data_IF_926966727892
#
_entry.id   IF_926966727892
#
_cell.length_a   1.000
_cell.length_b   1.000
_cell.length_c   1.000
_cell.angle_alpha   90.00
_cell.angle_beta   90.00
_cell.angle_gamma   90.00
#
_symmetry.space_group_name_H-M   'P 1'
#
loop_
_entity.id
_entity.type
_entity.pdbx_description
1 polymer ?
#
# COMPACT_ATOMS: atom_id res chain seq x y z
N UNK A 1 -8.25 6.12 24.92
CA UNK A 1 -9.10 5.57 22.81
C UNK A 1 -7.82 7.21 22.98
N UNK A 2 -6.88 7.55 22.11
CA UNK A 2 -5.82 7.72 21.27
C UNK A 2 -6.63 8.75 20.32
N UNK A 3 -7.82 9.22 20.39
CA UNK A 3 -8.35 10.41 19.68
C UNK A 3 -8.56 11.58 20.39
N UNK A 4 -8.68 12.41 19.98
CA UNK A 4 -9.22 13.89 20.47
C UNK A 4 -9.74 14.49 19.04
N UNK A 5 -10.88 15.58 19.06
CA UNK A 5 -11.47 15.95 17.89
C UNK A 5 -10.20 17.02 16.85
N UNK A 6 -10.79 17.12 15.94
CA UNK A 6 -9.80 17.85 14.54
C UNK A 6 -8.25 16.54 14.91
N UNK A 7 -7.93 15.70 15.34
CA UNK A 7 -6.80 15.16 15.19
C UNK A 7 -7.13 14.57 13.96
N UNK A 8 -5.50 14.28 12.57
CA UNK A 8 -5.60 13.46 11.45
C UNK A 8 -4.54 12.00 11.78
N UNK A 9 -4.36 11.26 11.17
CA UNK A 9 -4.02 9.91 10.94
C UNK A 9 -3.26 9.87 9.49
N UNK A 10 -1.84 9.89 9.37
CA UNK A 10 -1.21 9.66 8.48
C UNK A 10 -1.43 8.21 7.74
N UNK A 11 -1.62 7.78 6.75
CA UNK A 11 -2.32 6.47 5.79
C UNK A 11 -0.87 6.69 4.63
N UNK A 12 -0.52 5.40 4.10
CA UNK A 12 -0.27 4.90 2.82
C UNK A 12 -1.36 5.62 1.89
N UNK A 13 -1.02 6.39 0.37
CA UNK A 13 -1.73 6.77 -0.64
C UNK A 13 -2.77 5.66 -1.09
N UNK A 14 -1.98 4.91 -0.94
CA UNK A 14 -3.15 3.62 -1.12
C UNK A 14 -3.32 2.86 0.24
N UNK A 15 -4.37 2.59 0.21
CA UNK A 15 -4.63 1.80 1.77
C UNK A 15 -5.65 0.58 1.96
N UNK A 16 -5.70 0.04 2.99
CA UNK A 16 -6.69 -0.73 3.51
C UNK A 16 -8.05 -0.08 3.99
N UNK A 17 -8.87 -0.31 3.01
CA UNK A 17 -10.54 0.32 2.97
C UNK A 17 -11.07 0.14 4.35
N UNK A 18 -11.16 -1.00 5.29
CA UNK A 18 -11.92 -0.95 6.05
C UNK A 18 -10.69 -0.64 7.37
N UNK A 19 -9.41 -0.13 7.39
CA UNK A 19 -9.00 0.42 8.40
C UNK A 19 -9.43 2.41 8.16
N UNK A 20 -9.65 2.67 7.32
CA UNK A 20 -10.29 4.00 7.31
C UNK A 20 -12.28 4.09 7.67
N UNK A 21 -12.56 2.47 7.33
CA UNK A 21 -13.82 2.92 7.23
C UNK A 21 -14.17 2.25 9.04
N UNK A 22 -13.35 1.43 10.02
CA UNK A 22 -13.10 1.40 11.41
C UNK A 22 -12.92 2.78 11.44
N UNK A 23 -12.33 3.49 11.55
CA UNK A 23 -12.02 5.14 11.78
C UNK A 23 -13.42 5.92 11.59
N UNK A 24 -14.02 5.49 10.70
CA UNK A 24 -15.82 6.33 10.36
C UNK A 24 -16.31 6.46 11.44
N UNK A 25 -17.00 5.38 12.32
CA UNK A 25 -17.67 5.54 13.35
C UNK A 25 -17.45 6.40 14.52
N UNK A 26 -15.71 6.85 14.53
CA UNK A 26 -15.37 7.64 15.43
C UNK A 26 -15.32 8.94 15.08
N UNK A 27 -15.94 9.29 14.08
CA UNK A 27 -16.84 10.93 13.58
C UNK A 27 -15.90 11.08 11.93
N UNK A 28 -15.33 9.62 11.62
CA UNK A 28 -14.67 10.75 10.01
C UNK A 28 -15.95 10.51 9.13
N UNK A 29 -17.07 10.53 9.07
CA UNK A 29 -17.99 11.11 8.39
C UNK A 29 -17.99 12.89 8.24
N UNK A 30 -17.22 12.92 9.53
CA UNK A 30 -17.14 14.90 9.93
C UNK A 30 -15.51 15.44 10.54
N UNK A 31 -14.91 14.48 11.56
CA UNK A 31 -13.85 14.39 12.17
C UNK A 31 -11.94 14.22 12.96
N UNK A 32 -11.69 12.86 12.08
CA UNK A 32 -10.48 12.44 11.41
C UNK A 32 -10.33 12.40 10.00
N UNK A 33 -9.46 13.51 9.69
CA UNK A 33 -8.41 13.97 8.71
C UNK A 33 -7.37 12.92 8.13
N UNK A 34 -7.39 12.02 6.74
CA UNK A 34 -6.58 11.02 6.61
C UNK A 34 -5.45 11.70 5.74
N UNK A 35 -4.34 11.90 5.86
CA UNK A 35 -3.53 12.40 5.22
C UNK A 35 -2.58 11.05 4.60
N UNK A 36 -3.09 11.56 2.99
CA UNK A 36 -2.05 9.92 2.13
C UNK A 36 -0.71 10.87 1.59
N UNK A 37 -0.08 9.54 2.24
CA UNK A 37 1.61 9.90 1.10
C UNK A 37 1.97 9.18 0.36
N UNK A 38 2.43 9.51 -0.33
CA UNK A 38 2.98 9.28 -1.78
C UNK A 38 3.68 7.87 -1.52
N UNK A 39 2.88 7.22 -2.50
CA UNK A 39 4.15 5.56 -2.16
C UNK A 39 4.94 5.26 -3.86
N UNK A 40 5.86 4.59 -3.91
CA UNK A 40 6.89 4.02 -4.85
C UNK A 40 6.20 2.55 -4.52
N UNK A 41 7.23 1.60 -5.12
CA UNK A 41 7.38 0.02 -5.65
C UNK A 41 7.78 -0.69 -4.51
N UNK A 42 8.31 0.17 -3.39
CA UNK A 42 8.40 -0.33 -1.98
C UNK A 42 7.54 0.27 -0.96
N UNK A 43 6.21 1.28 -1.16
CA UNK A 43 5.44 1.68 -0.46
C UNK A 43 5.93 3.04 0.66
N UNK A 44 5.41 3.69 0.88
CA UNK A 44 5.35 4.71 1.13
C UNK A 44 6.82 5.49 1.52
N UNK A 45 6.67 6.31 0.86
CA UNK A 45 8.22 7.30 0.50
C UNK A 45 8.76 8.23 1.96
N UNK A 46 9.76 7.62 2.29
CA UNK A 46 9.88 8.82 3.19
C UNK A 46 10.26 10.34 3.06
N UNK A 47 10.59 10.25 2.19
CA UNK A 47 11.03 11.58 2.02
C UNK A 47 9.90 13.02 1.95
N UNK A 48 8.75 12.12 1.36
CA UNK A 48 7.53 12.46 1.24
C UNK A 48 6.88 12.81 2.28
N UNK A 49 6.51 11.76 3.75
CA UNK A 49 6.50 11.47 5.10
C UNK A 49 7.09 12.79 5.89
N UNK A 50 8.34 12.31 5.55
CA UNK A 50 9.04 14.25 6.37
C UNK A 50 8.42 15.10 5.98
N UNK A 51 8.45 15.21 4.37
CA UNK A 51 8.55 16.74 4.06
C UNK A 51 6.77 17.47 4.03
N UNK A 52 5.98 16.39 4.06
CA UNK A 52 4.51 16.22 4.96
C UNK A 52 4.76 16.95 6.41
N UNK A 53 5.14 16.73 7.24
CA UNK A 53 5.53 16.52 8.54
C UNK A 53 6.09 17.96 8.57
N UNK A 54 6.85 17.78 8.34
CA UNK A 54 7.77 19.42 8.39
C UNK A 54 7.48 20.45 8.53
N UNK A 55 6.65 20.61 7.06
CA UNK A 55 5.56 21.57 6.30
C UNK A 55 4.20 21.49 7.21
N UNK A 56 3.74 21.34 8.20
CA UNK A 56 2.19 20.98 8.14
C UNK A 56 1.91 22.06 8.91
N UNK A 57 2.62 23.10 9.32
CA UNK A 57 1.84 24.60 9.51
C UNK A 57 1.70 25.14 8.43
N UNK A 58 2.35 25.03 7.35
CA UNK A 58 1.92 25.64 6.23
C UNK A 58 1.12 24.62 5.44
N UNK A 59 0.66 23.67 5.59
CA UNK A 59 0.07 23.08 4.79
C UNK A 59 -1.24 23.61 5.10
N UNK A 60 -2.37 23.55 4.17
CA UNK A 60 -4.11 24.08 4.37
C UNK A 60 -4.52 23.03 4.81
N UNK A 61 -4.16 21.79 5.42
CA UNK A 61 -5.29 21.00 6.58
C UNK A 61 -5.06 21.53 8.03
N UNK A 62 -6.80 21.55 7.49
CA UNK A 62 -7.59 22.38 8.64
C UNK A 62 -7.17 21.65 9.92
N UNK A 63 -6.30 20.49 10.30
CA UNK A 63 -5.93 19.52 11.70
C UNK A 63 -4.87 19.83 12.38
N UNK A 64 -5.32 19.44 13.33
CA UNK A 64 -3.62 19.37 14.11
C UNK A 64 -2.79 18.65 13.54
N UNK A 65 -1.03 18.55 13.94
CA UNK A 65 -0.60 17.92 13.31
C UNK A 65 -0.26 16.39 13.62
N UNK A 66 -0.42 15.68 12.63
CA UNK A 66 -0.70 14.46 12.76
C UNK A 66 0.47 13.84 14.05
N UNK A 67 -0.08 12.39 14.90
CA UNK A 67 0.90 11.87 15.91
C UNK A 67 1.01 10.51 15.35
N UNK A 68 0.29 9.72 14.47
CA UNK A 68 0.06 8.57 14.23
C UNK A 68 -0.12 8.28 13.07
N UNK A 69 1.26 7.36 12.57
CA UNK A 69 1.32 6.44 11.17
C UNK A 69 0.60 5.29 11.14
N UNK A 70 -0.31 5.01 10.41
CA UNK A 70 -0.86 3.64 9.80
C UNK A 70 -0.19 3.15 8.51
N UNK A 71 0.39 2.28 8.43
CA UNK A 71 0.90 1.34 7.53
C UNK A 71 0.57 0.07 7.36
N UNK A 72 0.80 -0.55 6.11
CA UNK A 72 1.52 -2.15 6.05
C UNK A 72 2.50 -2.33 5.14
N UNK A 73 3.57 -2.82 5.77
CA UNK A 73 4.52 -3.17 5.57
C UNK A 73 5.09 -4.11 4.45
N UNK A 74 4.38 -5.03 5.18
CA UNK A 74 4.16 -6.51 4.35
C UNK A 74 3.20 -7.12 3.56
N UNK A 75 3.60 -6.90 1.64
CA UNK A 75 2.57 -7.05 1.62
C UNK A 75 1.45 -6.16 0.81
N UNK A 76 1.54 -5.31 0.73
CA UNK A 76 1.24 -3.89 1.18
C UNK A 76 -0.39 -4.51 0.48
N UNK A 77 -1.66 -3.84 1.18
CA UNK A 77 -3.11 -3.61 0.39
C UNK A 77 -3.34 -2.50 -0.25
N UNK A 78 -3.46 -2.44 -1.13
CA UNK A 78 -3.71 -2.88 -2.16
C UNK A 78 -2.90 -3.03 -3.21
N UNK A 79 -0.95 -3.01 -2.95
CA UNK A 79 -0.58 -2.60 -3.77
C UNK A 79 0.14 -4.09 -4.06
N UNK A 80 0.70 -5.05 -2.96
CA UNK A 80 1.36 -5.87 -3.15
C UNK A 80 3.05 -5.71 -2.63
N UNK A 81 3.44 -4.36 -2.03
CA UNK A 81 4.51 -3.55 -2.29
C UNK A 81 5.39 -4.02 -0.52
N UNK A 82 6.39 -4.26 -0.80
CA UNK A 82 6.94 -5.06 0.59
C UNK A 82 8.38 -3.56 0.55
N UNK A 83 8.31 -2.99 1.87
CA UNK A 83 9.30 -2.08 2.56
C UNK A 83 10.11 -2.86 2.96
N UNK A 84 11.46 -2.39 2.27
CA UNK A 84 12.73 -3.10 2.67
C UNK A 84 13.42 -2.86 4.17
N UNK A 85 14.15 -3.29 4.62
CA UNK A 85 14.70 -2.85 6.14
C UNK A 85 15.25 -1.09 5.90
N UNK A 86 15.64 -1.29 5.05
CA UNK A 86 16.54 0.59 4.94
C UNK A 86 15.49 1.22 4.78
N UNK A 87 14.15 0.79 4.09
CA UNK A 87 12.98 2.10 4.02
C UNK A 87 12.36 2.03 5.24
N UNK A 88 12.29 0.82 5.83
CA UNK A 88 11.72 0.88 7.01
C UNK A 88 12.79 1.56 8.62
N UNK A 89 13.61 1.50 8.32
CA UNK A 89 14.33 2.37 9.24
C UNK A 89 14.76 3.67 8.73
N UNK A 90 14.39 4.13 7.74
CA UNK A 90 14.05 5.31 7.70
C UNK A 90 12.83 5.88 7.60
N UNK A 91 11.77 5.56 7.64
CA UNK A 91 10.56 5.42 8.26
C UNK A 91 10.39 6.13 9.47
N UNK A 92 11.21 4.83 10.24
CA UNK A 92 11.40 4.86 11.36
C UNK A 92 12.40 6.31 12.50
N UNK A 93 13.21 6.42 12.04
CA UNK A 93 14.19 7.68 12.09
C UNK A 93 12.96 8.65 11.87
N UNK A 94 12.20 9.28 10.93
CA UNK A 94 11.46 10.04 10.81
C UNK A 94 10.23 10.18 11.76
N UNK A 95 9.95 8.86 12.50
CA UNK A 95 8.87 8.79 13.06
C UNK A 95 9.27 9.39 14.82
N UNK A 96 10.56 8.94 14.76
CA UNK A 96 11.07 9.54 16.18
C UNK A 96 11.49 10.72 16.14
N UNK A 97 11.96 11.27 14.73
CA UNK A 97 12.00 12.50 14.95
C UNK A 97 11.05 13.50 15.26
N UNK A 98 9.86 13.13 14.82
CA UNK A 98 8.19 13.88 14.96
C UNK A 98 7.29 13.28 15.71
N UNK A 99 7.98 12.46 16.51
CA UNK A 99 6.87 11.94 17.75
C UNK A 99 5.90 11.14 17.26
N UNK A 100 5.68 10.54 15.98
CA UNK A 100 4.86 9.67 15.79
C UNK A 100 4.75 8.37 16.46
N UNK A 101 3.88 8.04 16.53
CA UNK A 101 3.43 6.20 16.83
C UNK A 101 3.27 5.62 15.46
N UNK A 102 3.59 4.64 15.29
CA UNK A 102 3.60 3.64 13.94
C UNK A 102 2.36 2.71 14.76
N UNK A 103 1.59 2.25 14.10
CA UNK A 103 1.09 1.44 13.99
C UNK A 103 0.89 0.37 12.47
N UNK A 104 2.25 -0.72 12.80
CA UNK A 104 2.14 -1.61 11.71
C UNK A 104 0.81 -2.81 11.57
N UNK A 105 -0.05 -3.23 10.58
CA UNK A 105 -0.83 -3.76 10.11
C UNK A 105 0.02 -5.01 9.37
N UNK A 106 0.34 -6.07 9.79
CA UNK A 106 1.53 -6.74 9.49
C UNK A 106 0.61 -8.28 9.59
N UNK A 107 -0.47 -8.61 8.63
CA UNK A 107 -1.10 -9.70 8.65
C UNK A 107 -0.45 -10.62 7.69
N UNK A 108 0.11 -10.04 6.62
CA UNK A 108 1.14 -11.06 5.43
C UNK A 108 3.10 -11.04 6.21
N UNK A 109 2.96 -10.68 7.62
CA UNK A 109 4.49 -11.00 7.40
C UNK A 109 5.04 -12.46 7.17
N UNK A 110 4.14 -13.13 7.56
CA UNK A 110 4.71 -15.16 7.05
C UNK A 110 4.25 -15.15 6.07
N UNK A 111 3.85 -14.47 4.45
CA UNK A 111 3.70 -14.88 3.62
C UNK A 111 5.34 -14.25 2.38
N UNK A 112 5.86 -13.73 3.06
CA UNK A 112 7.06 -13.61 1.69
C UNK A 112 7.10 -14.43 0.97
N UNK A 113 6.89 -14.71 -0.05
CA UNK A 113 7.16 -15.18 -1.58
C UNK A 113 8.65 -14.72 -2.05
N UNK A 114 9.33 -15.70 -2.61
CA UNK A 114 10.21 -15.53 -3.81
C UNK A 114 10.19 -14.64 -4.92
N UNK A 115 10.85 -13.89 -5.47
CA UNK A 115 10.35 -13.05 -7.01
C UNK A 115 10.27 -14.21 -7.67
N UNK A 116 8.88 -13.57 -8.30
CA UNK A 116 8.82 -14.66 -9.59
C UNK A 116 9.22 -15.21 -10.28
N UNK A 117 9.40 -16.16 -10.62
CA UNK A 117 10.17 -16.97 -11.43
C UNK A 117 8.99 -17.68 -12.27
N UNK A 118 8.99 -17.12 -13.92
CA UNK A 118 8.36 -17.99 -14.98
C UNK A 118 8.77 -19.54 -15.23
N UNK A 119 7.71 -20.08 -14.93
CA UNK A 119 7.95 -21.86 -15.07
C UNK A 119 6.73 -21.90 -16.50
N UNK A 120 7.04 -22.37 -17.60
CA UNK A 120 6.44 -22.46 -18.64
C UNK A 120 5.82 -24.02 -18.42
N UNK A 121 6.15 -24.78 -17.75
CA UNK A 121 5.71 -25.97 -17.38
C UNK A 121 3.95 -26.16 -16.72
N UNK A 122 4.42 -25.49 -15.44
CA UNK A 122 2.85 -24.77 -14.91
C UNK A 122 1.83 -24.25 -15.85
N UNK A 123 1.72 -23.89 -16.76
CA UNK A 123 0.98 -23.00 -17.43
C UNK A 123 0.49 -24.24 -18.46
N UNK A 124 1.30 -24.94 -18.84
CA UNK A 124 1.32 -26.68 -19.47
C UNK A 124 -0.34 -27.23 -18.81
N UNK A 125 -0.53 -27.04 -17.54
CA UNK A 125 -1.79 -28.11 -17.11
C UNK A 125 -2.96 -27.22 -17.41
N UNK A 126 -2.91 -25.83 -17.15
CA UNK A 126 -4.18 -24.88 -17.05
C UNK A 126 -4.68 -24.53 -18.65
N UNK A 127 -3.45 -24.88 -19.86
CA UNK A 127 -3.55 -25.07 -21.21
C UNK A 127 -4.19 -25.98 -21.64
N UNK A 128 -4.32 -27.30 -21.01
CA UNK A 128 -4.84 -28.41 -21.38
C UNK A 128 -6.04 -28.76 -20.67
N UNK A 129 -6.12 -28.10 -19.35
CA UNK A 129 -7.85 -28.02 -19.04
C UNK A 129 -8.45 -26.66 -19.55
N UNK A 130 -7.75 -25.66 -20.61
CA UNK A 130 -8.52 -25.11 -21.55
C UNK A 130 -9.29 -25.85 -22.70
N UNK A 131 -7.88 -26.49 -23.47
CA UNK A 131 -8.57 -27.70 -24.27
C UNK A 131 -9.72 -28.78 -24.20
N UNK A 132 -9.86 -28.84 -22.76
CA UNK A 132 -10.73 -29.71 -22.19
C UNK A 132 -12.76 -28.94 -22.46
N UNK A 133 -12.47 -27.72 -22.16
CA UNK A 133 -13.42 -26.66 -22.49
C UNK A 133 -14.10 -25.82 -21.24
N UNK A 134 -13.04 -27.06 -20.12
CA UNK A 134 -13.48 -26.31 -18.94
C UNK A 134 -12.96 -25.41 -18.18
N UNK A 135 -12.09 -24.64 -18.77
CA UNK A 135 -11.88 -23.00 -18.55
C UNK A 135 -11.17 -22.10 -19.38
N UNK A 136 -12.22 -21.21 -19.26
CA UNK A 136 -11.39 -20.13 -20.39
C UNK A 136 -10.58 -18.96 -19.54
N UNK A 137 -9.37 -19.13 -20.63
CA UNK A 137 -8.68 -18.10 -20.06
C UNK A 137 -8.85 -16.50 -20.63
N UNK A 138 -8.85 -15.26 -20.01
CA UNK A 138 -8.65 -14.60 -20.55
C UNK A 138 -7.39 -14.01 -20.53
N UNK A 139 -6.64 -13.56 -21.54
CA UNK A 139 -5.20 -13.58 -21.68
C UNK A 139 -5.19 -11.69 -22.36
N UNK A 140 -4.38 -10.97 -21.88
CA UNK A 140 -4.10 -9.55 -21.82
C UNK A 140 -2.46 -9.74 -22.84
N UNK A 141 -3.12 -9.42 -24.41
CA UNK A 141 -1.67 -9.07 -25.07
C UNK A 141 -1.27 -7.68 -25.26
N UNK A 142 -0.30 -7.35 -24.59
CA UNK A 142 0.56 -5.85 -24.74
C UNK A 142 1.61 -6.47 -25.36
N UNK A 143 1.66 -5.91 -26.93
CA UNK A 143 3.40 -6.04 -27.34
C UNK A 143 3.24 -5.77 -28.69
N UNK A 144 3.34 -4.87 -29.55
CA UNK A 144 4.13 -4.85 -30.31
C UNK A 144 3.94 -6.07 -31.77
N UNK A 145 3.21 -5.52 -32.52
CA UNK A 145 3.63 -4.94 -34.09
C UNK A 145 4.07 -6.77 -34.71
N UNK A 146 3.30 -7.45 -34.67
CA UNK A 146 3.93 -8.63 -35.76
C UNK A 146 2.84 -9.98 -35.26
N UNK A 147 2.06 -9.84 -36.22
CA UNK A 147 0.89 -10.90 -36.49
C UNK A 147 1.75 -11.40 -37.50
N UNK A 148 2.08 -12.76 -36.71
CA UNK A 148 2.00 -14.04 -37.70
C UNK A 148 0.93 -14.87 -37.81
N UNK A 149 0.28 -14.84 -39.20
CA UNK A 149 -0.43 -15.75 -39.52
C UNK A 149 -0.10 -17.48 -39.49
N UNK A 150 -0.55 -17.85 -38.44
CA UNK A 150 -0.64 -19.74 -39.02
C UNK A 150 -2.00 -20.12 -38.12
N UNK A 151 -2.92 -20.27 -38.90
CA UNK A 151 -3.63 -21.35 -40.21
C UNK A 151 -4.86 -20.49 -40.43
#
# INVERSE_FOLDING_TARGET
MFYEKDDCIIVDEYTFSTALETAWPLGIKTGIKTVPIPMDKEGLIPEALNHQISNWEESKVESRKPFLLYMIPTGHNTTGAAQSLERRNSIYAIAQKHSLYIVEDEPYYYLQLPTFQEDKSLRLSLLEATNRGTMITMKWFEERGKCCRET
#
